data_IF_590689352104
#
_entry.id   IF_590689352104
#
_cell.length_a   1.000
_cell.length_b   1.000
_cell.length_c   1.000
_cell.angle_alpha   90.00
_cell.angle_beta   90.00
_cell.angle_gamma   90.00
#
_symmetry.space_group_name_H-M   'P 1'
#
loop_
_entity.id
_entity.type
_entity.pdbx_description
1 polymer ?
#
# COMPACT_ATOMS: atom_id res chain seq x y z
N UNK A 1 28.00 32.22 -5.91
CA UNK A 1 27.03 31.94 -6.96
C UNK A 1 27.89 31.66 -7.90
N UNK A 2 29.07 32.95 -7.97
CA UNK A 2 29.71 32.96 -9.25
C UNK A 2 31.37 31.65 -8.59
N UNK A 3 31.29 30.95 -7.80
CA UNK A 3 31.45 29.75 -7.81
C UNK A 3 30.43 28.63 -8.22
N UNK A 4 29.76 28.80 -8.73
CA UNK A 4 28.58 27.61 -9.42
C UNK A 4 28.60 27.76 -10.96
N UNK A 5 29.01 28.96 -11.51
CA UNK A 5 29.25 29.61 -12.60
C UNK A 5 27.55 29.56 -13.19
N UNK A 6 27.04 30.07 -12.53
CA UNK A 6 25.44 30.18 -12.57
C UNK A 6 24.32 31.31 -13.27
N UNK A 7 23.61 31.20 -14.10
CA UNK A 7 23.26 32.21 -15.08
C UNK A 7 22.06 32.14 -14.97
N UNK A 8 21.19 33.44 -15.39
CA UNK A 8 20.07 33.41 -15.06
C UNK A 8 19.27 32.65 -16.54
N UNK A 9 18.46 31.96 -16.37
CA UNK A 9 17.65 30.92 -17.76
C UNK A 9 16.26 31.13 -17.86
N UNK A 10 15.79 31.34 -19.06
CA UNK A 10 14.12 31.37 -19.04
C UNK A 10 13.79 30.21 -19.95
N UNK A 11 13.03 29.33 -19.44
CA UNK A 11 12.44 28.44 -19.63
C UNK A 11 11.62 28.70 -20.73
N UNK A 12 12.00 27.82 -22.10
CA UNK A 12 10.85 28.05 -23.00
C UNK A 12 9.99 26.63 -23.52
N UNK A 13 8.85 26.95 -23.25
CA UNK A 13 7.41 26.07 -23.59
C UNK A 13 7.42 25.42 -24.81
N UNK A 14 6.98 23.99 -24.87
CA UNK A 14 7.12 23.51 -26.08
C UNK A 14 5.23 23.58 -26.28
N UNK A 15 5.24 23.50 -27.84
CA UNK A 15 3.49 23.98 -28.16
C UNK A 15 2.62 22.69 -27.44
N UNK A 16 3.18 21.25 -27.28
CA UNK A 16 2.60 20.50 -26.33
C UNK A 16 2.24 20.70 -25.21
N UNK A 17 3.10 21.01 -24.45
CA UNK A 17 2.76 21.79 -23.07
C UNK A 17 2.40 23.00 -22.87
N UNK A 18 1.95 23.51 -23.90
CA UNK A 18 0.73 24.96 -23.87
C UNK A 18 0.07 24.47 -23.98
N UNK A 19 -0.41 23.07 -24.69
CA UNK A 19 -1.78 22.79 -25.52
C UNK A 19 -2.32 22.14 -24.31
N UNK A 20 -1.51 21.22 -23.24
CA UNK A 20 -2.06 20.52 -22.02
C UNK A 20 -1.89 21.07 -20.93
N UNK A 21 -1.38 22.25 -20.75
CA UNK A 21 -1.34 22.72 -19.39
C UNK A 21 -0.85 24.24 -19.36
N UNK A 22 -1.49 24.84 -19.64
CA UNK A 22 -1.06 26.33 -19.83
C UNK A 22 -0.68 26.45 -18.11
N UNK A 23 0.86 26.55 -18.05
CA UNK A 23 0.68 26.97 -16.35
C UNK A 23 1.45 28.01 -15.81
N UNK A 24 0.56 29.31 -14.82
CA UNK A 24 0.74 30.49 -14.36
C UNK A 24 2.20 30.36 -14.18
N UNK A 25 2.44 29.61 -13.25
CA UNK A 25 4.22 29.28 -12.77
C UNK A 25 5.13 28.98 -13.82
N UNK A 26 4.74 28.76 -14.47
CA UNK A 26 5.82 28.30 -15.63
C UNK A 26 5.65 29.72 -16.95
N UNK A 27 4.57 30.39 -17.09
CA UNK A 27 4.48 31.86 -17.28
C UNK A 27 5.25 33.13 -17.05
N UNK A 28 5.31 32.53 -15.60
CA UNK A 28 6.05 33.96 -14.10
C UNK A 28 7.34 33.45 -14.88
N UNK A 29 7.73 32.40 -14.85
CA UNK A 29 8.97 31.70 -14.71
C UNK A 29 9.58 31.98 -16.20
N UNK A 30 9.01 32.17 -17.29
CA UNK A 30 9.23 32.68 -18.53
C UNK A 30 9.65 34.04 -18.73
N UNK A 31 9.05 34.71 -17.89
CA UNK A 31 9.30 36.36 -17.76
C UNK A 31 10.56 36.87 -16.65
N UNK A 32 10.36 36.21 -15.65
CA UNK A 32 11.34 36.43 -14.49
C UNK A 32 12.74 35.31 -14.82
N UNK A 33 12.83 34.63 -15.03
CA UNK A 33 13.64 33.52 -15.24
C UNK A 33 14.18 32.89 -14.14
N UNK A 34 15.00 31.80 -14.15
CA UNK A 34 15.58 30.86 -12.56
C UNK A 34 16.91 30.61 -12.90
N UNK A 35 17.75 30.76 -11.70
CA UNK A 35 19.22 30.72 -11.85
C UNK A 35 19.11 29.33 -11.95
N UNK A 36 20.17 29.12 -13.08
CA UNK A 36 20.76 27.56 -13.53
C UNK A 36 21.95 27.59 -13.04
N UNK A 37 22.34 26.59 -12.16
CA UNK A 37 23.50 26.14 -12.11
C UNK A 37 24.60 25.55 -13.53
N UNK A 38 25.80 25.60 -13.91
CA UNK A 38 26.45 25.09 -14.76
C UNK A 38 26.47 23.92 -14.89
N UNK A 39 26.33 22.97 -15.65
CA UNK A 39 26.10 21.65 -15.88
C UNK A 39 27.38 20.64 -15.09
N UNK A 40 28.59 21.43 -15.30
CA UNK A 40 29.64 20.97 -14.90
C UNK A 40 30.48 20.98 -13.19
N UNK A 41 28.83 21.72 -12.59
CA UNK A 41 29.56 22.55 -11.31
C UNK A 41 28.21 22.38 -10.47
N UNK A 42 27.34 22.19 -11.23
CA UNK A 42 26.01 21.38 -10.46
C UNK A 42 26.13 20.26 -9.50
N UNK A 43 26.83 19.17 -9.28
CA UNK A 43 27.55 18.57 -8.03
C UNK A 43 28.26 18.86 -7.15
N UNK A 44 28.75 20.28 -7.18
CA UNK A 44 29.15 20.63 -6.54
C UNK A 44 28.28 21.58 -5.42
N UNK A 45 26.94 22.17 -6.34
CA UNK A 45 26.22 23.14 -5.93
C UNK A 45 25.42 21.94 -4.97
N UNK A 46 24.87 21.22 -5.03
CA UNK A 46 24.17 19.76 -4.61
C UNK A 46 24.54 19.62 -3.10
N UNK A 47 26.13 19.15 -3.64
CA UNK A 47 27.37 18.26 -2.62
C UNK A 47 27.60 19.35 -1.19
N UNK A 48 27.75 20.48 -1.65
CA UNK A 48 28.02 21.53 -0.48
C UNK A 48 26.45 21.97 0.07
N UNK A 49 25.36 21.80 -0.52
CA UNK A 49 24.08 22.04 -0.32
C UNK A 49 23.56 20.78 0.92
N UNK A 50 23.78 19.78 0.29
CA UNK A 50 23.51 18.25 1.30
C UNK A 50 24.18 17.88 2.48
N UNK A 51 25.72 18.41 2.05
CA UNK A 51 26.90 18.36 3.18
C UNK A 51 26.61 19.27 4.60
N UNK A 52 25.90 20.45 4.27
CA UNK A 52 25.37 21.15 5.36
C UNK A 52 24.34 20.48 5.86
N UNK A 53 23.25 20.32 4.98
CA UNK A 53 22.31 19.80 5.68
C UNK A 53 22.40 18.51 6.41
N UNK A 54 23.58 17.47 5.92
CA UNK A 54 23.72 16.43 6.98
C UNK A 54 24.17 17.07 8.14
N UNK A 55 25.08 18.19 7.69
CA UNK A 55 25.68 18.23 8.98
C UNK A 55 24.81 18.85 10.48
N UNK A 56 23.82 19.41 9.95
CA UNK A 56 22.86 19.91 10.69
C UNK A 56 21.71 18.55 11.13
N UNK A 57 22.11 17.71 10.73
CA UNK A 57 21.22 16.24 11.78
C UNK A 57 20.30 15.92 10.21
N UNK A 58 19.70 16.21 9.12
CA UNK A 58 18.98 16.23 7.99
C UNK A 58 19.02 14.72 7.78
N UNK A 59 18.26 13.90 7.21
CA UNK A 59 18.57 12.33 7.15
C UNK A 59 18.00 12.02 5.15
N UNK A 60 17.92 13.22 4.48
CA UNK A 60 17.46 13.24 3.54
C UNK A 60 16.72 14.58 2.84
N UNK A 61 16.32 14.78 1.74
CA UNK A 61 15.66 15.91 0.93
C UNK A 61 14.42 15.06 0.12
N UNK A 62 13.20 16.09 0.30
CA UNK A 62 12.74 16.35 -1.26
C UNK A 62 12.61 17.30 -1.88
N UNK A 63 13.12 16.70 -3.50
CA UNK A 63 13.73 17.48 -4.14
C UNK A 63 12.15 17.97 -5.69
N UNK A 64 11.99 19.05 -5.27
CA UNK A 64 10.96 19.16 -6.14
C UNK A 64 11.54 20.19 -7.75
N UNK A 65 9.89 20.29 -8.54
CA UNK A 65 10.54 20.93 -9.84
C UNK A 65 11.66 20.58 -10.82
N UNK A 66 11.58 19.25 -10.52
CA UNK A 66 12.50 18.89 -11.35
C UNK A 66 12.52 19.10 -12.71
N UNK A 67 10.95 18.63 -13.11
CA UNK A 67 11.05 18.97 -14.68
C UNK A 67 11.19 20.07 -15.03
N UNK A 68 11.20 21.04 -14.63
CA UNK A 68 11.79 22.57 -15.35
C UNK A 68 12.99 22.48 -16.00
N UNK A 69 14.08 21.91 -15.72
CA UNK A 69 15.29 21.27 -16.39
C UNK A 69 14.79 21.21 -18.07
N UNK A 70 14.06 20.54 -18.09
CA UNK A 70 13.19 20.18 -19.52
C UNK A 70 13.42 20.94 -20.70
N UNK A 71 12.92 22.30 -20.06
CA UNK A 71 12.60 23.61 -20.99
C UNK A 71 13.90 24.36 -20.85
N UNK A 72 15.16 24.07 -20.05
CA UNK A 72 16.23 24.70 -19.79
C UNK A 72 17.93 24.08 -20.41
N UNK A 73 17.79 23.29 -22.10
CA UNK A 73 18.45 22.84 -21.93
C UNK A 73 19.16 23.54 -23.86
N UNK A 74 19.12 24.86 -24.00
CA UNK A 74 19.51 25.72 -24.89
C UNK A 74 20.76 26.04 -24.19
N UNK A 75 22.05 26.05 -24.93
CA UNK A 75 23.45 26.04 -24.59
C UNK A 75 23.86 24.80 -23.75
N UNK A 76 23.73 23.70 -23.42
CA UNK A 76 23.83 22.93 -22.68
C UNK A 76 24.01 21.57 -22.98
N UNK A 77 23.86 21.31 -24.82
CA UNK A 77 23.72 20.17 -25.34
C UNK A 77 22.41 19.72 -25.54
N UNK A 78 21.35 20.60 -25.47
CA UNK A 78 19.86 20.14 -25.36
C UNK A 78 19.53 19.26 -23.66
N UNK A 79 18.15 19.22 -23.76
CA UNK A 79 17.39 18.49 -22.10
C UNK A 79 18.02 17.43 -22.33
N UNK A 80 18.23 16.68 -22.82
CA UNK A 80 18.50 15.48 -22.24
C UNK A 80 20.34 15.58 -21.89
N UNK A 81 21.05 16.31 -22.15
CA UNK A 81 22.25 15.97 -21.51
C UNK A 81 22.44 16.74 -20.66
N UNK A 82 21.74 17.90 -20.62
CA UNK A 82 21.18 18.70 -19.28
C UNK A 82 20.48 17.96 -18.11
N UNK A 83 19.25 17.28 -18.62
CA UNK A 83 18.37 16.65 -17.53
C UNK A 83 19.64 15.13 -17.18
N UNK A 84 20.22 14.79 -17.79
CA UNK A 84 20.96 14.06 -17.50
C UNK A 84 22.07 13.90 -16.58
N UNK A 85 22.78 15.61 -16.32
CA UNK A 85 23.74 16.17 -15.89
C UNK A 85 23.16 16.39 -14.18
N UNK A 86 21.93 17.06 -13.99
CA UNK A 86 21.30 17.13 -12.94
C UNK A 86 21.46 15.82 -12.16
N UNK A 87 20.21 15.12 -13.10
CA UNK A 87 19.85 14.00 -12.03
C UNK A 87 21.35 13.10 -11.49
N UNK A 88 22.60 12.86 -12.15
CA UNK A 88 23.55 12.30 -11.84
C UNK A 88 24.12 13.02 -10.85
N UNK A 89 23.99 13.95 -10.76
CA UNK A 89 24.89 15.53 -9.70
C UNK A 89 23.94 15.07 -8.51
N UNK A 90 22.79 15.30 -8.62
CA UNK A 90 21.89 15.04 -7.60
C UNK A 90 21.61 13.41 -7.01
N UNK A 91 21.74 12.48 -7.52
CA UNK A 91 22.30 11.17 -7.27
C UNK A 91 23.75 10.98 -6.33
N UNK A 92 25.20 11.27 -7.02
CA UNK A 92 26.02 11.54 -6.46
C UNK A 92 26.07 12.66 -5.22
N UNK A 93 25.20 13.44 -4.91
CA UNK A 93 25.56 14.23 -3.24
C UNK A 93 24.58 13.35 -2.69
N UNK A 94 23.42 12.58 -2.96
CA UNK A 94 22.36 12.11 -1.93
C UNK A 94 23.23 10.74 -1.75
N UNK A 95 24.11 9.83 -2.45
CA UNK A 95 24.80 8.85 -1.56
C UNK A 95 25.92 9.39 -0.79
N UNK A 96 26.07 10.63 -1.26
CA UNK A 96 27.33 10.79 -0.59
C UNK A 96 27.10 11.27 1.11
N UNK A 97 26.12 12.31 1.01
CA UNK A 97 25.69 12.73 2.19
C UNK A 97 24.90 12.00 2.80
N UNK A 98 23.89 11.48 2.73
CA UNK A 98 22.55 10.21 3.03
C UNK A 98 22.33 8.85 3.02
N UNK A 99 22.93 8.19 4.19
CA UNK A 99 23.61 7.05 4.00
C UNK A 99 22.63 6.43 3.60
N UNK A 100 21.15 6.59 4.31
CA UNK A 100 20.22 5.73 3.84
C UNK A 100 19.21 6.06 2.13
N UNK A 101 19.86 6.81 1.93
CA UNK A 101 19.56 7.14 0.16
C UNK A 101 18.12 7.99 0.12
N UNK A 102 18.25 8.90 1.31
CA UNK A 102 16.86 9.98 1.62
C UNK A 102 16.84 10.88 0.84
N UNK A 103 15.85 10.33 -0.73
CA UNK A 103 15.44 11.34 -1.27
C UNK A 103 14.43 11.31 -2.39
N UNK A 104 13.11 12.05 -1.88
CA UNK A 104 12.01 11.93 -2.69
C UNK A 104 12.25 13.14 -3.95
N UNK A 105 12.24 12.05 -5.38
CA UNK A 105 11.85 12.73 -5.94
C UNK A 105 10.35 13.60 -6.67
N UNK A 106 10.50 14.78 -6.90
CA UNK A 106 8.99 15.60 -7.06
C UNK A 106 9.05 15.96 -8.01
N UNK A 107 7.83 16.17 -9.00
CA UNK A 107 7.28 17.00 -10.04
C UNK A 107 9.11 16.33 -11.35
N UNK A 108 8.75 14.89 -11.50
CA UNK A 108 10.05 14.50 -12.02
C UNK A 108 9.59 13.55 -12.89
N UNK A 109 8.51 13.27 -13.82
CA UNK A 109 7.38 12.61 -14.66
C UNK A 109 7.74 13.20 -16.26
N UNK A 110 9.04 13.90 -16.50
CA UNK A 110 9.49 13.46 -17.46
C UNK A 110 10.44 12.49 -17.70
N UNK A 111 10.31 12.20 -19.24
CA UNK A 111 11.22 11.16 -20.02
C UNK A 111 12.52 10.93 -19.71
N UNK A 112 13.30 12.16 -19.77
CA UNK A 112 14.40 12.31 -20.02
C UNK A 112 14.77 12.45 -18.55
N UNK A 113 14.36 12.56 -17.12
CA UNK A 113 14.93 12.22 -15.62
C UNK A 113 14.41 10.53 -15.64
N UNK A 114 13.37 10.37 -15.71
CA UNK A 114 13.17 9.05 -15.27
C UNK A 114 14.12 7.97 -16.03
N UNK A 115 14.44 8.41 -17.33
CA UNK A 115 15.74 7.32 -18.06
C UNK A 115 16.74 7.37 -17.89
N UNK A 116 17.16 9.06 -17.14
CA UNK A 116 18.39 9.31 -15.97
C UNK A 116 18.83 8.40 -14.46
N UNK A 117 17.47 8.72 -14.27
CA UNK A 117 17.51 8.49 -12.38
C UNK A 117 18.37 6.85 -12.51
N UNK A 118 18.98 6.57 -11.53
CA UNK A 118 19.50 4.66 -11.47
C UNK A 118 19.23 4.89 -9.78
N UNK A 119 19.63 5.33 -9.20
CA UNK A 119 19.89 5.81 -7.75
C UNK A 119 18.75 6.03 -6.88
N UNK A 120 18.05 7.14 -7.28
CA UNK A 120 16.82 7.71 -6.67
C UNK A 120 15.89 6.78 -6.41
N UNK A 121 15.10 6.22 -5.33
CA UNK A 121 14.58 5.14 -5.40
C UNK A 121 12.48 5.51 -4.98
N UNK A 122 12.59 6.90 -4.52
CA UNK A 122 11.24 7.67 -4.18
C UNK A 122 10.77 8.17 -5.67
N UNK A 123 9.61 8.35 -5.86
CA UNK A 123 9.04 9.39 -6.42
C UNK A 123 7.39 9.39 -6.02
N UNK A 124 7.44 10.90 -5.99
CA UNK A 124 5.87 11.16 -5.64
C UNK A 124 5.18 11.18 -7.15
N UNK A 125 3.88 10.35 -6.94
CA UNK A 125 3.73 9.68 -7.98
C UNK A 125 2.16 10.56 -8.94
N UNK A 126 1.53 11.52 -8.32
CA UNK A 126 0.60 12.26 -8.45
C UNK A 126 0.48 13.77 -8.61
N UNK A 127 -0.60 14.31 -8.16
CA UNK A 127 -0.60 15.90 -7.82
C UNK A 127 -0.55 15.63 -6.44
N UNK A 128 -0.29 17.04 -5.73
CA UNK A 128 -0.39 17.49 -4.58
C UNK A 128 -1.95 16.70 -4.09
N UNK A 129 -1.65 15.88 -2.48
CA UNK A 129 -2.98 16.24 -1.87
C UNK A 129 -3.62 17.79 -1.20
N UNK A 130 -4.63 18.25 -1.86
CA UNK A 130 -5.41 19.23 -1.53
C UNK A 130 -6.16 19.37 -0.72
N UNK A 131 -5.68 19.62 0.32
CA UNK A 131 -6.93 19.29 2.09
C UNK A 131 -8.36 20.01 1.61
N UNK A 132 -8.09 21.51 0.99
CA UNK A 132 -9.15 22.29 0.66
C UNK A 132 -9.59 22.35 -0.34
N UNK A 133 -9.57 21.34 -1.47
CA UNK A 133 -10.55 21.30 -3.00
C UNK A 133 -10.99 20.09 -2.65
N UNK A 134 -12.30 19.73 -2.59
CA UNK A 134 -12.99 18.60 -2.12
C UNK A 134 -12.82 17.98 -3.60
N UNK A 135 -12.66 18.53 -4.90
CA UNK A 135 -12.74 17.60 -6.21
C UNK A 135 -10.67 17.04 -6.22
N UNK A 136 -10.57 17.13 -5.21
CA UNK A 136 -8.96 16.50 -5.96
C UNK A 136 -8.89 15.34 -4.89
N UNK A 137 -9.76 15.00 -4.05
CA UNK A 137 -9.67 13.43 -3.17
C UNK A 137 -10.03 12.34 -4.00
N UNK A 138 -11.08 12.10 -4.86
CA UNK A 138 -11.48 11.26 -5.59
C UNK A 138 -10.24 11.25 -6.58
N UNK A 139 -9.91 11.92 -7.39
CA UNK A 139 -8.87 12.07 -8.33
C UNK A 139 -7.49 11.74 -7.70
N UNK A 140 -7.32 12.21 -7.01
CA UNK A 140 -5.77 12.06 -6.00
C UNK A 140 -5.63 10.42 -6.10
N UNK A 141 -6.80 9.58 -5.83
CA UNK A 141 -6.63 8.03 -5.34
C UNK A 141 -6.70 7.47 -6.63
N UNK A 142 -7.14 8.09 -7.58
CA UNK A 142 -7.04 7.44 -9.38
C UNK A 142 -6.06 7.53 -9.89
N UNK A 143 -5.53 8.63 -9.82
CA UNK A 143 -4.32 9.36 -10.61
C UNK A 143 -3.45 8.55 -9.63
N UNK A 144 -2.78 8.65 -8.85
CA UNK A 144 -1.47 7.96 -8.07
C UNK A 144 -1.71 6.49 -8.50
N UNK A 145 -2.46 5.63 -8.03
CA UNK A 145 -3.07 4.31 -8.48
C UNK A 145 -2.31 4.07 -9.84
N UNK A 146 -3.10 4.72 -10.93
CA UNK A 146 -3.26 4.37 -12.21
C UNK A 146 -0.96 4.89 -12.47
N UNK A 147 -0.40 6.01 -11.98
CA UNK A 147 0.38 6.29 -12.30
C UNK A 147 1.52 5.53 -11.61
N UNK A 148 1.10 4.92 -10.53
CA UNK A 148 2.27 3.73 -10.36
C UNK A 148 2.29 2.43 -11.02
N UNK A 149 1.29 2.26 -11.67
CA UNK A 149 1.32 1.03 -13.09
C UNK A 149 2.92 1.16 -13.61
N UNK A 150 3.19 2.79 -14.04
CA UNK A 150 4.40 2.49 -14.64
C UNK A 150 5.64 3.42 -13.87
N UNK A 151 5.54 3.56 -12.95
CA UNK A 151 6.26 4.34 -12.16
C UNK A 151 7.14 3.05 -10.92
N UNK A 152 5.46 2.37 -10.56
CA UNK A 152 6.08 1.21 -9.52
C UNK A 152 7.05 0.29 -10.35
N UNK A 153 7.55 -0.24 -11.59
CA UNK A 153 8.17 -0.95 -12.13
C UNK A 153 9.60 -0.69 -11.89
N UNK A 154 10.12 0.17 -11.75
CA UNK A 154 11.43 0.81 -11.74
C UNK A 154 11.53 2.01 -10.44
N UNK A 155 10.80 2.49 -9.66
CA UNK A 155 11.00 3.17 -8.36
C UNK A 155 9.93 2.93 -7.78
N UNK A 156 9.56 3.37 -6.12
CA UNK A 156 9.10 3.40 -5.16
C UNK A 156 8.03 4.25 -5.34
N UNK A 157 6.79 4.48 -5.87
CA UNK A 157 6.04 5.79 -5.34
C UNK A 157 5.61 5.82 -4.23
N UNK A 158 5.63 7.16 -3.94
CA UNK A 158 5.15 8.34 -3.29
C UNK A 158 3.62 8.63 -3.54
N UNK A 159 2.80 8.30 -2.51
CA UNK A 159 1.45 8.45 -2.27
C UNK A 159 0.79 9.82 -1.80
N UNK A 160 2.11 10.69 -1.35
CA UNK A 160 2.16 11.96 -0.98
C UNK A 160 1.46 11.89 0.67
N UNK A 161 1.30 13.17 1.29
CA UNK A 161 1.20 12.76 2.67
C UNK A 161 -0.88 13.22 2.38
N UNK A 162 -1.17 13.16 3.95
CA UNK A 162 -2.90 13.48 3.81
C UNK A 162 -3.02 13.79 5.59
N UNK A 163 -4.23 14.33 5.65
CA UNK A 163 -4.72 15.09 7.24
C UNK A 163 -5.42 13.80 7.68
N UNK A 164 -4.72 13.49 8.81
CA UNK A 164 -5.72 12.30 9.47
C UNK A 164 -7.07 12.96 10.23
N UNK A 165 -7.10 14.18 10.48
CA UNK A 165 -8.44 14.90 11.07
C UNK A 165 -9.08 15.60 9.41
N UNK A 166 -9.68 14.84 8.56
CA UNK A 166 -10.19 15.44 7.69
C UNK A 166 -11.71 14.93 7.29
N UNK A 167 -12.53 15.06 6.52
CA UNK A 167 -13.59 14.06 6.22
C UNK A 167 -13.44 13.09 4.97
N UNK A 168 -11.95 13.10 4.74
CA UNK A 168 -11.84 11.74 3.53
C UNK A 168 -10.70 11.22 4.32
N UNK A 169 -10.49 11.63 5.16
CA UNK A 169 -9.30 10.73 6.36
C UNK A 169 -8.98 9.53 6.19
N UNK A 170 -10.37 8.41 6.31
CA UNK A 170 -10.33 7.31 6.09
C UNK A 170 -10.03 6.50 4.99
N UNK A 171 -10.92 7.50 3.57
CA UNK A 171 -10.64 7.10 2.30
C UNK A 171 -9.29 7.00 1.77
N UNK A 172 -8.37 8.20 2.43
CA UNK A 172 -6.92 8.25 1.98
C UNK A 172 -6.11 7.31 2.55
N UNK A 173 -6.13 7.21 3.99
CA UNK A 173 -6.15 5.82 4.89
C UNK A 173 -6.04 4.91 4.31
N UNK A 174 -6.78 4.37 4.11
CA UNK A 174 -6.76 3.03 3.51
C UNK A 174 -6.05 2.62 2.18
N UNK A 175 -6.23 3.78 1.05
CA UNK A 175 -5.39 3.85 0.41
C UNK A 175 -4.07 3.73 0.16
N UNK A 176 -3.25 4.57 0.86
CA UNK A 176 -2.15 4.52 1.56
C UNK A 176 -1.57 2.96 2.01
N UNK A 177 -2.97 2.42 2.42
CA UNK A 177 -2.48 0.81 3.36
C UNK A 177 -2.56 -0.14 2.60
N UNK A 178 -3.13 -0.16 1.47
CA UNK A 178 -2.95 -0.83 0.82
C UNK A 178 -1.74 -0.82 -1.16
N UNK A 179 -1.39 0.73 -1.03
CA UNK A 179 -0.70 1.39 -1.64
C UNK A 179 1.19 0.83 -1.84
N UNK A 180 1.20 0.23 -0.66
CA UNK A 180 2.79 -0.25 -0.41
C UNK A 180 3.52 1.06 -0.02
N UNK A 181 3.11 2.30 -0.05
CA UNK A 181 3.86 3.45 0.07
C UNK A 181 4.44 3.73 1.22
N UNK A 182 4.94 5.22 1.42
CA UNK A 182 5.58 5.53 3.02
C UNK A 182 4.18 6.76 3.61
N UNK A 183 3.83 6.58 5.12
CA UNK A 183 2.59 6.89 5.43
C UNK A 183 3.31 8.59 5.93
N UNK A 184 3.06 9.35 5.09
CA UNK A 184 2.88 11.13 5.75
C UNK A 184 1.79 11.41 6.12
N UNK A 185 1.48 12.02 7.23
CA UNK A 185 1.05 12.99 7.96
C UNK A 185 0.97 14.54 7.86
N UNK A 186 0.44 15.57 7.24
CA UNK A 186 0.56 16.77 7.35
C UNK A 186 -0.36 17.36 8.03
N UNK A 187 -1.31 16.99 8.98
CA UNK A 187 -1.78 17.56 10.17
C UNK A 187 -1.34 18.86 10.50
N UNK A 188 -1.84 19.56 11.30
CA UNK A 188 -1.69 20.70 12.47
C UNK A 188 -1.11 20.16 13.64
N UNK A 189 0.43 20.57 13.97
CA UNK A 189 0.82 20.12 15.07
C UNK A 189 -0.36 19.81 16.39
N UNK A 190 -0.19 18.42 17.28
CA UNK A 190 -1.23 18.32 18.05
C UNK A 190 -2.65 18.77 17.38
N UNK A 191 -3.30 18.16 16.09
CA UNK A 191 -4.41 17.87 16.06
C UNK A 191 -4.43 16.90 14.69
N UNK A 192 -4.45 15.62 15.63
CA UNK A 192 -4.15 14.55 15.18
C UNK A 192 -5.33 13.89 15.45
N UNK A 193 -5.80 13.04 14.63
CA UNK A 193 -6.97 11.65 14.64
C UNK A 193 -6.04 10.39 15.26
N UNK A 194 -5.62 10.01 16.54
CA UNK A 194 -4.76 9.42 17.11
C UNK A 194 -5.32 7.52 16.51
N UNK A 195 -7.20 7.57 16.52
CA UNK A 195 -7.42 7.01 16.62
C UNK A 195 -7.78 6.05 15.25
N UNK A 196 -7.64 6.70 14.22
CA UNK A 196 -7.15 6.64 12.73
C UNK A 196 -5.48 5.94 12.47
N UNK A 197 -4.83 6.98 13.18
CA UNK A 197 -3.40 6.19 12.84
C UNK A 197 -2.80 5.30 13.51
N UNK A 198 -3.36 4.84 14.37
CA UNK A 198 -3.35 3.62 15.40
C UNK A 198 -4.17 2.23 13.87
N UNK A 199 -4.47 2.62 13.43
CA UNK A 199 -5.13 1.29 12.32
C UNK A 199 -3.78 1.36 10.79
N UNK A 200 -2.95 2.20 11.04
CA UNK A 200 -1.97 2.25 9.86
C UNK A 200 -0.56 2.02 10.63
N UNK A 201 -0.52 2.47 12.10
CA UNK A 201 1.28 2.99 12.26
C UNK A 201 1.00 1.40 13.74
N UNK A 202 1.99 0.96 13.90
CA UNK A 202 2.14 -0.25 15.59
C UNK A 202 2.60 0.77 16.17
N UNK A 203 2.82 0.39 17.36
CA UNK A 203 3.14 1.02 18.59
C UNK A 203 4.72 1.54 18.44
N UNK A 204 5.56 0.68 17.64
CA UNK A 204 6.95 0.81 17.26
C UNK A 204 7.40 1.78 16.09
N UNK A 205 5.93 2.52 15.57
CA UNK A 205 6.14 3.57 14.72
C UNK A 205 6.01 2.51 13.76
N UNK A 206 6.75 1.58 13.42
CA UNK A 206 6.44 1.10 12.01
C UNK A 206 5.04 0.86 11.22
N UNK A 207 5.32 0.43 9.98
CA UNK A 207 4.13 0.18 9.73
C UNK A 207 4.21 -1.23 9.14
N UNK A 208 2.52 -1.87 8.90
CA UNK A 208 2.34 -3.57 8.02
C UNK A 208 2.53 -2.55 6.77
N UNK A 209 3.31 -2.49 6.08
CA UNK A 209 3.28 -1.94 4.43
C UNK A 209 3.05 -3.20 3.92
N UNK A 210 2.29 -3.46 2.52
CA UNK A 210 2.44 -4.30 1.60
C UNK A 210 3.43 -4.50 0.82
N UNK A 211 3.94 -5.54 -0.01
CA UNK A 211 4.88 -5.78 -0.57
C UNK A 211 5.50 -5.16 -1.85
N UNK A 212 4.12 -4.40 -2.63
CA UNK A 212 4.47 -4.24 -4.08
C UNK A 212 4.28 -2.79 -3.65
N UNK A 213 4.55 -1.89 -5.01
CA UNK A 213 3.71 -0.34 -5.52
C UNK A 213 2.33 -0.47 -5.81
N UNK A 214 0.93 -0.86 -5.22
CA UNK A 214 -0.49 -0.64 -5.46
C UNK A 214 -0.97 -0.06 -6.22
N UNK A 215 -1.27 -1.17 -7.54
CA UNK A 215 -1.88 -1.13 -8.81
C UNK A 215 -3.16 -1.29 -8.61
N UNK A 216 -3.94 -1.16 -9.70
CA UNK A 216 -5.47 -1.02 -10.14
C UNK A 216 -5.30 -2.92 -10.90
N UNK A 217 -6.12 -3.30 -10.48
CA UNK A 217 -6.56 -4.58 -10.91
C UNK A 217 -6.60 -4.36 -12.19
N UNK A 218 -6.83 -5.84 -12.99
CA UNK A 218 -6.95 -6.12 -14.58
C UNK A 218 -7.92 -5.48 -14.99
N UNK A 219 -9.29 -5.55 -13.78
CA UNK A 219 -10.61 -5.32 -15.21
C UNK A 219 -10.87 -3.35 -14.51
N UNK A 220 -9.99 -2.88 -14.09
CA UNK A 220 -9.91 -1.16 -13.85
C UNK A 220 -8.97 -0.84 -14.88
N UNK A 221 -7.73 -1.47 -15.61
CA UNK A 221 -6.42 -1.19 -16.32
C UNK A 221 -6.93 0.25 -17.30
N UNK A 222 -8.32 -0.13 -18.03
CA UNK A 222 -9.21 0.92 -19.42
C UNK A 222 -10.29 1.45 -18.94
N UNK A 223 -10.66 1.22 -17.32
CA UNK A 223 -11.81 2.20 -16.63
C UNK A 223 -11.55 3.34 -16.31
N UNK A 224 -12.68 4.37 -16.57
CA UNK A 224 -12.57 5.88 -16.33
C UNK A 224 -13.20 5.64 -14.46
N UNK A 225 -12.97 5.43 -13.83
CA UNK A 225 -13.12 4.83 -11.99
C UNK A 225 -13.91 6.37 -11.24
N UNK A 226 -13.38 7.35 -12.29
CA UNK A 226 -13.75 8.68 -11.50
C UNK A 226 -15.03 9.43 -12.83
N UNK A 227 -15.30 9.36 -13.60
CA UNK A 227 -16.30 9.75 -14.57
C UNK A 227 -17.57 8.94 -15.15
N UNK A 228 -17.13 7.56 -15.77
CA UNK A 228 -17.86 6.33 -16.03
C UNK A 228 -19.40 6.49 -15.48
N UNK A 229 -19.28 6.59 -13.87
CA UNK A 229 -20.51 6.47 -13.39
C UNK A 229 -20.85 4.65 -12.90
N UNK A 230 -20.09 4.05 -13.05
CA UNK A 230 -20.16 2.60 -13.25
C UNK A 230 -18.98 1.67 -12.62
N UNK A 231 -17.99 2.67 -12.75
CA UNK A 231 -16.44 1.54 -12.57
C UNK A 231 -16.01 2.14 -10.38
N UNK A 232 -15.97 0.69 -10.19
CA UNK A 232 -15.45 1.19 -8.74
C UNK A 232 -13.83 0.84 -8.86
N UNK A 233 -12.89 1.81 -8.48
CA UNK A 233 -11.37 1.30 -8.54
C UNK A 233 -11.31 0.54 -7.96
N UNK A 234 -10.71 -0.49 -8.16
CA UNK A 234 -9.84 -1.65 -7.26
C UNK A 234 -8.55 -1.37 -7.20
N UNK A 235 -7.46 -1.61 -6.03
CA UNK A 235 -6.36 -1.25 -6.27
C UNK A 235 -5.78 -2.06 -5.43
N UNK A 236 -4.85 -3.67 -5.89
CA UNK A 236 -4.08 -4.58 -5.30
C UNK A 236 -3.09 -4.80 -5.02
N UNK A 237 -2.63 -5.51 -4.02
CA UNK A 237 -1.08 -5.80 -3.67
C UNK A 237 -1.34 -7.10 -2.56
N UNK A 238 -0.10 -7.52 -2.14
CA UNK A 238 0.00 -8.70 -1.50
C UNK A 238 0.84 -8.21 -0.40
N UNK A 239 1.34 -9.53 0.75
CA UNK A 239 1.55 -9.33 2.02
C UNK A 239 2.00 -10.95 1.69
N UNK A 240 3.35 -10.90 2.72
CA UNK A 240 4.02 -12.29 3.11
C UNK A 240 3.04 -13.66 2.80
N UNK A 241 2.00 -13.71 3.51
CA UNK A 241 1.49 -14.48 3.41
C UNK A 241 -0.31 -14.13 2.64
N UNK A 242 -0.66 -13.82 2.09
CA UNK A 242 -1.92 -12.80 1.85
C UNK A 242 -1.84 -12.01 0.89
N UNK A 243 -3.27 -12.13 -0.20
CA UNK A 243 -3.61 -11.03 -0.92
C UNK A 243 -4.70 -9.48 -0.24
N UNK A 244 -4.12 -8.71 -0.47
CA UNK A 244 -5.22 -7.51 -0.41
C UNK A 244 -5.41 -6.78 -1.31
N UNK A 245 -7.16 -6.52 -1.23
CA UNK A 245 -7.65 -5.46 -2.21
C UNK A 245 -8.19 -4.30 -1.37
N UNK A 246 -8.04 -2.96 -1.85
CA UNK A 246 -8.77 -2.39 -1.89
C UNK A 246 -10.07 -1.44 -2.92
N UNK A 247 -10.81 -1.70 -2.53
CA UNK A 247 -12.04 -0.53 -3.54
C UNK A 247 -12.62 0.44 -3.27
N UNK A 248 -12.62 0.99 -3.86
CA UNK A 248 -12.72 2.52 -4.09
C UNK A 248 -13.53 3.71 -4.58
N UNK A 249 -14.75 3.67 -4.31
CA UNK A 249 -16.08 4.82 -4.98
C UNK A 249 -15.25 6.35 -5.34
N UNK A 250 -14.10 6.81 -6.76
CA UNK A 250 -14.10 7.53 -7.07
C UNK A 250 -14.61 8.54 -8.10
N UNK A 251 -15.81 8.00 -7.66
CA UNK A 251 -16.73 9.01 -9.25
C UNK A 251 -17.09 10.57 -8.41
N UNK A 252 -17.67 11.56 -9.80
CA UNK A 252 -17.62 12.76 -9.42
C UNK A 252 -16.88 13.87 -9.66
N UNK A 253 -15.55 13.64 -9.41
CA UNK A 253 -14.16 15.01 -10.38
C UNK A 253 -13.91 14.47 -11.09
N UNK A 254 -13.49 15.08 -12.08
CA UNK A 254 -11.98 14.77 -13.36
C UNK A 254 -11.30 15.85 -13.56
N UNK A 255 -10.48 15.74 -14.14
CA UNK A 255 -9.66 16.90 -14.74
C UNK A 255 -10.86 17.30 -15.86
N UNK A 256 -10.53 18.64 -16.36
CA UNK A 256 -11.26 19.65 -17.03
C UNK A 256 -10.83 19.70 -17.81
N UNK A 257 -10.25 19.39 -19.35
CA UNK A 257 -9.26 19.87 -20.40
C UNK A 257 -10.02 21.24 -20.78
N UNK A 258 -11.03 22.08 -20.67
CA UNK A 258 -11.10 22.83 -20.81
C UNK A 258 -10.45 24.24 -20.02
N UNK A 259 -10.83 24.07 -18.65
CA UNK A 259 -10.63 24.59 -17.92
C UNK A 259 -9.29 24.51 -16.74
N UNK A 260 -8.48 23.52 -17.49
CA UNK A 260 -7.04 23.28 -17.13
C UNK A 260 -6.85 23.07 -15.52
N UNK A 261 -7.74 22.24 -14.89
CA UNK A 261 -8.00 22.48 -13.35
C UNK A 261 -9.12 21.21 -13.22
N UNK A 262 -8.64 20.48 -11.94
CA UNK A 262 -9.97 19.01 -11.71
C UNK A 262 -11.11 20.06 -11.10
N UNK A 263 -11.99 19.16 -11.38
CA UNK A 263 -13.56 19.90 -10.90
C UNK A 263 -14.62 19.13 -10.38
N UNK A 264 -15.41 18.96 -9.41
CA UNK A 264 -16.57 18.49 -9.93
C UNK A 264 -17.80 18.39 -10.58
N UNK A 265 -17.85 17.21 -12.08
CA UNK A 265 -18.88 17.55 -13.21
C UNK A 265 -19.93 16.90 -12.37
N UNK A 266 -19.60 16.34 -11.06
CA UNK A 266 -21.24 15.32 -10.71
C UNK A 266 -20.88 15.57 -9.05
N UNK A 267 -22.13 16.83 -8.73
CA UNK A 267 -22.20 16.79 -7.31
C UNK A 267 -22.42 15.53 -6.23
N UNK A 268 -23.50 14.75 -7.12
CA UNK A 268 -24.28 13.75 -5.93
C UNK A 268 -24.05 12.85 -7.00
N UNK A 269 -22.89 12.06 -7.24
CA UNK A 269 -22.59 10.73 -7.80
C UNK A 269 -22.88 9.15 -6.93
N UNK A 270 -23.59 8.81 -7.68
CA UNK A 270 -24.56 7.45 -7.48
C UNK A 270 -23.84 6.27 -6.98
N UNK A 271 -24.70 5.79 -5.50
CA UNK A 271 -23.87 4.73 -5.49
C UNK A 271 -23.89 3.63 -5.99
N UNK A 272 -22.23 3.14 -5.91
CA UNK A 272 -21.76 2.15 -7.14
C UNK A 272 -22.22 0.47 -6.37
N UNK A 273 -22.07 -0.63 -7.30
CA UNK A 273 -22.33 -2.05 -6.85
C UNK A 273 -21.05 -2.61 -7.74
N UNK A 274 -20.18 -2.99 -7.38
CA UNK A 274 -18.99 -4.28 -7.90
C UNK A 274 -19.09 -5.35 -6.60
N UNK A 275 -18.18 -5.94 -7.53
CA UNK A 275 -17.55 -7.32 -6.96
C UNK A 275 -16.37 -7.61 -6.89
N UNK A 276 -15.42 -8.02 -5.68
CA UNK A 276 -14.19 -8.66 -5.70
C UNK A 276 -13.59 -10.14 -5.61
N UNK A 277 -12.59 -10.37 -5.67
CA UNK A 277 -12.56 -11.89 -5.82
C UNK A 277 -11.11 -12.54 -5.66
N UNK A 278 -10.60 -13.26 -5.71
CA UNK A 278 -8.85 -13.55 -4.77
C UNK A 278 -8.51 -14.07 -6.30
N UNK A 279 -8.84 -13.64 -7.26
CA UNK A 279 -7.95 -13.56 -8.86
C UNK A 279 -7.68 -11.79 -8.61
N UNK A 280 -8.47 -10.99 -8.18
CA UNK A 280 -8.11 -9.54 -8.34
C UNK A 280 -6.61 -9.24 -7.48
N UNK A 281 -6.07 -9.82 -7.02
CA UNK A 281 -4.69 -10.09 -6.53
C UNK A 281 -4.12 -10.71 -7.46
N UNK A 282 -3.39 -10.10 -8.66
CA UNK A 282 -2.73 -10.69 -9.53
C UNK A 282 -1.75 -12.23 -9.18
N UNK A 283 -1.20 -11.89 -8.40
CA UNK A 283 0.13 -12.42 -7.26
C UNK A 283 -0.31 -13.76 -6.13
N UNK A 284 -1.65 -13.90 -5.93
CA UNK A 284 -2.28 -14.79 -5.65
C UNK A 284 -1.55 -15.63 -5.50
N UNK A 285 -1.66 -16.51 -5.62
CA UNK A 285 -1.08 -17.87 -6.54
C UNK A 285 0.24 -18.15 -6.25
N UNK A 286 1.04 -16.69 -6.10
CA UNK A 286 2.45 -17.09 -5.98
C UNK A 286 2.41 -17.08 -4.18
N UNK A 287 1.81 -16.28 -3.68
CA UNK A 287 1.92 -16.28 -2.37
C UNK A 287 0.86 -17.18 -1.58
N UNK A 288 0.00 -17.71 -2.35
CA UNK A 288 -0.54 -18.94 -1.37
C UNK A 288 0.51 -20.41 -1.64
N UNK A 289 1.19 -20.43 -2.22
CA UNK A 289 2.35 -21.27 -2.52
C UNK A 289 1.33 -22.67 -3.37
N UNK A 290 2.76 -23.80 -4.05
CA UNK A 290 2.48 -24.70 -4.60
C UNK A 290 1.53 -25.63 -4.12
N UNK A 291 0.15 -25.76 -4.57
CA UNK A 291 -0.78 -26.90 -4.20
C UNK A 291 -2.08 -26.05 -3.95
N UNK A 292 -1.93 -25.47 -3.73
CA UNK A 292 -3.04 -24.30 -3.58
C UNK A 292 -4.50 -24.23 -4.15
N UNK A 293 -5.23 -24.60 -4.03
CA UNK A 293 -6.82 -24.90 -4.78
C UNK A 293 -7.88 -23.92 -5.64
N UNK A 294 -7.17 -22.66 -5.05
CA UNK A 294 -8.15 -21.72 -4.95
C UNK A 294 -8.82 -20.98 -3.81
N UNK A 295 -9.00 -21.60 -3.32
CA UNK A 295 -10.05 -21.42 -2.28
C UNK A 295 -9.35 -20.27 -1.01
N UNK A 296 -10.12 -19.56 -0.68
CA UNK A 296 -9.62 -18.17 0.10
C UNK A 296 -10.50 -17.73 1.24
N UNK A 297 -10.39 -17.38 2.60
CA UNK A 297 -11.04 -17.07 3.40
C UNK A 297 -10.79 -15.31 3.10
N UNK A 298 -12.05 -14.54 3.18
CA UNK A 298 -11.62 -12.88 3.10
C UNK A 298 -12.61 -12.24 4.08
N UNK A 299 -11.46 -11.96 4.39
CA UNK A 299 -11.67 -10.77 5.80
C UNK A 299 -12.03 -8.87 5.12
N UNK A 300 -13.35 -8.77 5.36
CA UNK A 300 -13.83 -7.76 4.82
C UNK A 300 -13.87 -6.54 6.42
N UNK A 301 -12.54 -5.15 6.05
CA UNK A 301 -11.78 -4.80 7.18
C UNK A 301 -13.11 -4.13 7.78
N UNK A 302 -14.13 -2.88 7.11
CA UNK A 302 -14.80 -1.87 7.52
C UNK A 302 -15.93 -3.31 7.92
N UNK A 303 -16.95 -3.62 7.27
CA UNK A 303 -17.84 -4.69 7.85
C UNK A 303 -17.26 -5.49 8.85
N UNK A 304 -16.38 -6.05 9.06
CA UNK A 304 -15.97 -7.09 10.07
C UNK A 304 -16.10 -8.39 9.71
N UNK A 305 -16.81 -8.67 8.66
CA UNK A 305 -17.26 -10.00 7.89
C UNK A 305 -15.90 -11.05 7.36
N UNK A 306 -16.51 -12.30 7.53
CA UNK A 306 -15.40 -13.17 7.43
C UNK A 306 -16.17 -14.34 6.68
N UNK A 307 -15.82 -14.18 5.06
CA UNK A 307 -16.01 -15.30 4.36
C UNK A 307 -15.49 -16.07 3.45
N UNK A 308 -15.48 -17.58 3.79
CA UNK A 308 -15.06 -18.58 2.79
C UNK A 308 -15.57 -18.70 1.75
N UNK A 309 -14.62 -18.28 0.30
CA UNK A 309 -14.53 -18.07 -0.94
C UNK A 309 -14.30 -19.53 -1.93
N UNK A 310 -14.99 -19.42 -2.43
CA UNK A 310 -14.43 -20.47 -3.44
C UNK A 310 -13.73 -20.41 -4.35
N UNK A 311 -13.30 -20.96 -5.37
CA UNK A 311 -12.45 -20.73 -6.26
C UNK A 311 -13.31 -19.87 -7.63
N UNK A 312 -12.80 -19.18 -7.58
CA UNK A 312 -13.72 -18.29 -8.65
C UNK A 312 -14.85 -17.83 -8.07
N UNK A 313 -15.23 -17.96 -7.32
CA UNK A 313 -16.42 -17.02 -6.51
C UNK A 313 -15.85 -15.47 -6.24
N UNK A 314 -16.93 -14.48 -5.86
CA UNK A 314 -16.78 -13.37 -5.53
C UNK A 314 -17.32 -12.28 -4.78
N UNK A 315 -17.48 -11.81 -3.90
CA UNK A 315 -18.50 -11.14 -3.09
C UNK A 315 -18.53 -9.86 -3.37
N UNK A 316 -19.84 -9.41 -3.08
CA UNK A 316 -20.10 -8.23 -3.58
C UNK A 316 -20.27 -7.16 -2.73
N UNK A 317 -20.01 -5.50 -3.16
CA UNK A 317 -19.68 -4.69 -2.37
C UNK A 317 -20.29 -3.18 -3.05
N UNK A 318 -20.90 -2.77 -2.50
CA UNK A 318 -21.84 -1.15 -2.68
C UNK A 318 -21.00 -0.29 -1.69
N UNK A 319 -20.64 1.29 -2.88
CA UNK A 319 -19.79 1.59 -1.94
C UNK A 319 -20.56 3.26 -2.61
N UNK A 320 -20.55 4.62 -1.85
CA UNK A 320 -21.06 5.46 -1.57
C UNK A 320 -19.80 6.63 -2.34
N UNK A 321 -20.02 7.53 -2.91
CA UNK A 321 -18.76 8.32 -2.77
C UNK A 321 -17.73 8.59 -2.00
N UNK A 322 -16.60 8.69 -2.20
CA UNK A 322 -15.32 8.76 -0.90
C UNK A 322 -15.58 7.69 0.29
N UNK A 323 -16.54 6.31 -0.47
CA UNK A 323 -16.47 5.24 0.33
C UNK A 323 -15.61 4.21 -0.24
N UNK A 324 -15.11 3.52 0.71
CA UNK A 324 -14.21 2.03 0.47
C UNK A 324 -14.35 1.36 1.41
N UNK A 325 -13.60 0.10 0.75
CA UNK A 325 -13.83 -1.13 1.53
C UNK A 325 -12.16 -1.67 1.18
N UNK A 326 -11.52 -2.55 2.28
CA UNK A 326 -10.23 -3.56 2.09
C UNK A 326 -10.66 -4.87 2.36
N UNK A 327 -10.64 -5.54 1.68
CA UNK A 327 -10.57 -7.00 1.76
C UNK A 327 -9.27 -7.89 1.71
N UNK A 328 -8.90 -8.47 2.79
CA UNK A 328 -7.70 -9.51 2.56
C UNK A 328 -8.39 -10.42 2.34
N UNK A 329 -7.51 -11.49 1.38
CA UNK A 329 -7.53 -12.20 0.63
C UNK A 329 -6.46 -13.44 1.03
N UNK A 330 -6.38 -14.21 2.29
CA UNK A 330 -5.91 -15.32 3.16
C UNK A 330 -6.22 -16.90 2.27
N UNK A 331 -5.12 -17.18 1.26
CA UNK A 331 -5.36 -18.57 1.23
C UNK A 331 -5.55 -19.39 1.93
N UNK A 332 -6.66 -20.68 2.23
CA UNK A 332 -6.90 -21.76 2.81
C UNK A 332 -5.99 -22.75 2.41
N UNK A 333 -5.68 -22.85 3.57
CA UNK A 333 -4.58 -24.53 3.49
C UNK A 333 -5.33 -26.01 4.29
N UNK A 334 -5.45 -26.78 3.82
CA UNK A 334 -5.90 -27.97 3.82
C UNK A 334 -4.60 -28.66 4.73
N UNK A 335 -5.45 -29.13 5.97
CA UNK A 335 -4.20 -30.08 7.04
C UNK A 335 -5.04 -30.92 6.98
N UNK A 336 -6.17 -31.40 6.84
CA UNK A 336 -6.98 -32.58 6.62
C UNK A 336 -8.57 -32.61 5.60
N UNK A 337 -8.94 -34.12 5.53
CA UNK A 337 -10.37 -33.98 5.07
C UNK A 337 -11.36 -33.02 5.69
N UNK A 338 -11.34 -33.05 7.19
CA UNK A 338 -11.88 -32.10 7.73
C UNK A 338 -11.46 -30.71 8.74
N UNK A 339 -10.09 -30.52 8.27
CA UNK A 339 -9.18 -28.95 8.83
C UNK A 339 -8.76 -28.43 7.93
N UNK A 340 -9.07 -27.34 8.03
CA UNK A 340 -8.60 -26.18 7.13
C UNK A 340 -8.05 -24.90 7.78
N UNK A 341 -7.29 -24.30 7.47
CA UNK A 341 -6.87 -22.98 8.07
C UNK A 341 -6.42 -21.72 7.26
N UNK A 342 -6.67 -20.75 7.50
CA UNK A 342 -5.86 -18.95 7.25
C UNK A 342 -5.70 -18.44 7.99
N UNK A 343 -4.45 -17.85 8.02
CA UNK A 343 -4.21 -16.78 8.94
C UNK A 343 -4.74 -15.40 8.73
N UNK A 344 -5.80 -14.40 9.77
CA UNK A 344 -5.58 -13.19 8.93
C UNK A 344 -5.01 -11.86 9.31
N UNK A 345 -4.34 -12.27 10.55
CA UNK A 345 -3.72 -10.89 10.76
C UNK A 345 -4.60 -10.21 12.09
N UNK A 346 -4.14 -8.90 12.30
CA UNK A 346 -4.58 -7.62 13.24
C UNK A 346 -6.16 -7.13 12.23
N UNK A 347 -7.15 -7.65 13.27
CA UNK A 347 -8.68 -7.30 12.20
C UNK A 347 -9.01 -6.02 12.42
N UNK A 348 -8.22 -4.61 13.23
CA UNK A 348 -8.33 -3.47 13.63
C UNK A 348 -7.39 -2.41 12.91
N UNK A 349 -6.39 -3.27 12.16
CA UNK A 349 -5.66 -2.62 11.37
C UNK A 349 -6.29 -2.87 10.00
N UNK A 350 -5.73 -1.40 8.72
CA UNK A 350 -6.18 -1.08 7.46
C UNK A 350 -5.57 -2.26 6.73
N UNK A 351 -4.37 -2.76 7.11
CA UNK A 351 -3.57 -4.06 6.41
C UNK A 351 -3.72 -5.30 7.36
N UNK A 352 -4.63 -5.49 7.35
CA UNK A 352 -4.70 -6.88 8.86
C UNK A 352 -3.69 -7.56 7.91
N UNK A 353 -3.88 -8.45 7.12
CA UNK A 353 -3.10 -9.54 6.99
C UNK A 353 -1.54 -9.78 6.69
N UNK A 354 -1.20 -7.88 6.67
CA UNK A 354 0.05 -7.81 6.77
C UNK A 354 1.04 -7.93 7.94
N UNK A 355 0.02 -8.32 9.13
CA UNK A 355 0.96 -9.11 9.93
C UNK A 355 1.52 -10.21 10.51
N UNK A 356 1.10 -10.99 9.32
CA UNK A 356 1.43 -12.64 9.28
C UNK A 356 2.79 -12.28 8.71
N UNK A 357 3.49 -12.58 9.29
CA UNK A 357 5.21 -12.36 8.47
C UNK A 357 5.45 -14.04 8.06
N UNK A 358 4.81 -15.08 8.78
CA UNK A 358 5.10 -16.51 8.35
C UNK A 358 3.89 -17.57 9.24
N UNK A 359 3.96 -18.25 8.05
CA UNK A 359 3.02 -19.31 8.35
C UNK A 359 3.04 -21.19 7.73
N UNK A 360 3.15 -22.14 9.58
CA UNK A 360 3.41 -23.13 9.03
C UNK A 360 2.93 -24.17 9.72
N UNK A 361 2.76 -25.10 9.11
CA UNK A 361 1.52 -26.77 9.82
C UNK A 361 2.32 -27.94 10.19
N UNK A 362 2.57 -28.14 11.27
CA UNK A 362 3.37 -28.91 12.05
C UNK A 362 2.08 -30.29 12.37
N UNK A 363 2.41 -31.43 10.96
CA UNK A 363 1.75 -32.73 11.81
C UNK A 363 1.73 -33.34 12.74
N UNK A 364 0.96 -33.53 13.81
CA UNK A 364 0.94 -34.32 15.20
C UNK A 364 1.78 -36.05 14.46
N UNK A 365 2.65 -36.37 14.22
CA UNK A 365 2.31 -37.60 13.96
C UNK A 365 2.61 -38.87 14.76
N UNK A 366 1.08 -39.40 14.52
CA UNK A 366 0.99 -41.14 14.75
C UNK A 366 1.46 -41.67 15.33
N UNK A 367 0.18 -41.88 16.98
CA UNK A 367 -0.05 -43.37 17.38
C UNK A 367 0.35 -44.38 16.63
N UNK A 368 1.30 -45.05 16.52
CA UNK A 368 1.41 -46.42 16.01
C UNK A 368 -0.46 -47.33 15.78
N UNK A 369 -0.10 -47.29 14.89
CA UNK A 369 -1.29 -48.34 13.63
C UNK A 369 -0.97 -49.66 14.64
N UNK A 370 -1.54 -49.76 16.12
CA UNK A 370 -1.86 -51.33 16.46
C UNK A 370 -2.99 -51.58 15.55
N UNK A 371 -3.35 -52.52 14.80
CA UNK A 371 -4.48 -53.31 14.73
C UNK A 371 -4.94 -54.29 15.39
N UNK A 372 -6.04 -53.03 15.64
CA UNK A 372 -7.58 -53.65 16.20
C UNK A 372 -8.26 -54.16 14.74
N UNK A 373 -8.10 -55.58 15.33
CA UNK A 373 -9.05 -56.29 14.65
C UNK A 373 -10.75 -56.30 15.18
N UNK A 374 -11.73 -56.11 14.70
CA UNK A 374 -13.16 -55.91 15.60
C UNK A 374 -14.04 -54.69 15.28
N UNK A 375 -15.62 -55.03 14.17
CA UNK A 375 -16.44 -54.61 13.98
C UNK A 375 -16.79 -53.24 14.10
N UNK A 376 -17.85 -52.69 13.10
CA UNK A 376 -18.45 -51.90 12.30
C UNK A 376 -19.49 -51.42 13.33
N UNK A 377 -19.69 -50.69 13.85
CA UNK A 377 -20.83 -49.72 14.52
C UNK A 377 -21.14 -48.59 13.96
N UNK A 378 -22.39 -48.16 12.61
CA UNK A 378 -22.51 -47.07 12.67
C UNK A 378 -23.16 -46.16 13.60
N UNK A 379 -22.95 -44.73 13.80
CA UNK A 379 -23.53 -43.92 14.15
C UNK A 379 -23.18 -42.70 14.30
N UNK A 380 -23.73 -41.57 13.18
CA UNK A 380 -23.33 -40.06 13.04
C UNK A 380 -23.82 -39.50 14.11
N UNK A 381 -22.81 -39.08 15.41
CA UNK A 381 -22.90 -37.73 16.38
C UNK A 381 -22.32 -36.72 16.32
N UNK A 382 -23.20 -35.30 16.03
CA UNK A 382 -22.73 -34.07 15.64
C UNK A 382 -22.37 -33.39 17.52
N UNK A 383 -21.31 -34.35 17.73
CA UNK A 383 -21.23 -33.69 19.29
C UNK A 383 -19.45 -33.89 20.03
N UNK A 384 -18.74 -34.11 19.08
CA UNK A 384 -17.67 -34.18 19.39
C UNK A 384 -16.82 -33.54 20.40
N UNK A 385 -16.68 -33.73 22.08
CA UNK A 385 -16.41 -33.62 23.08
C UNK A 385 -14.84 -33.05 22.99
N UNK A 386 -14.62 -32.35 24.31
CA UNK A 386 -13.18 -31.38 24.57
C UNK A 386 -11.80 -32.36 24.80
N UNK A 387 -11.88 -33.41 24.54
CA UNK A 387 -11.15 -34.36 24.72
C UNK A 387 -10.54 -35.11 23.39
N UNK A 388 -10.26 -34.25 22.44
CA UNK A 388 -9.68 -34.91 21.03
C UNK A 388 -8.34 -34.32 20.60
N UNK A 389 -7.29 -35.60 20.28
CA UNK A 389 -5.73 -35.46 20.43
C UNK A 389 -5.88 -34.05 19.44
N UNK A 390 -4.27 -33.22 19.33
CA UNK A 390 -4.17 -32.09 18.34
C UNK A 390 -4.25 -32.86 17.22
N UNK A 391 -4.35 -32.81 16.15
CA UNK A 391 -4.02 -32.95 14.54
C UNK A 391 -2.80 -32.49 13.50
N UNK A 392 -2.82 -31.03 14.18
CA UNK A 392 -1.63 -30.40 13.81
C UNK A 392 -1.90 -29.30 14.49
N UNK A 393 0.00 -28.98 14.70
CA UNK A 393 -0.01 -27.50 15.23
C UNK A 393 0.48 -26.03 14.04
N UNK A 394 -0.73 -24.99 14.58
CA UNK A 394 -0.18 -24.33 13.53
C UNK A 394 0.89 -23.37 14.27
N UNK A 395 2.01 -23.21 13.65
CA UNK A 395 2.85 -22.04 13.79
C UNK A 395 2.77 -20.35 13.12
N UNK A 396 2.27 -19.95 13.64
CA UNK A 396 2.85 -18.54 12.78
C UNK A 396 3.49 -17.21 13.39
N UNK A 397 4.34 -16.66 12.57
CA UNK A 397 5.08 -15.19 13.16
C UNK A 397 4.44 -13.99 13.06
N UNK A 398 4.23 -13.48 14.35
CA UNK A 398 2.89 -11.93 14.03
C UNK A 398 3.63 -10.92 14.51
N UNK A 399 3.58 -9.70 13.87
CA UNK A 399 3.78 -8.37 14.11
C UNK A 399 3.13 -7.35 14.11
N UNK A 400 3.15 -6.57 15.50
CA UNK A 400 2.26 -5.95 16.30
C UNK A 400 1.24 -6.37 17.34
N UNK A 401 0.09 -5.30 17.51
CA UNK A 401 -0.46 -6.07 18.97
C UNK A 401 -2.02 -5.79 18.68
N UNK A 402 -2.65 -6.47 19.57
CA UNK A 402 -4.32 -6.01 19.71
C UNK A 402 -5.04 -7.13 19.29
N UNK A 403 -6.20 -7.10 18.70
CA UNK A 403 -7.15 -8.59 18.17
C UNK A 403 -6.34 -8.93 16.81
N UNK A 404 -5.86 -10.19 17.05
CA UNK A 404 -5.95 -10.89 15.84
C UNK A 404 -6.71 -12.22 15.74
N UNK A 405 -6.86 -12.55 14.33
CA UNK A 405 -7.68 -13.48 13.91
C UNK A 405 -7.24 -14.21 12.92
N UNK A 406 -7.88 -15.18 12.87
CA UNK A 406 -7.57 -16.49 11.68
C UNK A 406 -8.88 -17.34 12.11
N UNK A 407 -8.74 -18.13 10.22
CA UNK A 407 -10.08 -18.94 9.91
C UNK A 407 -9.72 -20.54 10.58
N UNK A 408 -10.21 -20.99 11.16
CA UNK A 408 -10.21 -22.64 11.34
C UNK A 408 -11.87 -22.90 11.02
N UNK A 409 -12.10 -24.19 10.11
CA UNK A 409 -13.09 -24.58 10.24
C UNK A 409 -13.26 -25.73 11.00
N UNK A 410 -12.51 -26.08 12.06
CA UNK A 410 -12.89 -27.01 13.44
C UNK A 410 -12.61 -25.92 14.85
N UNK A 411 -12.98 -25.97 15.57
CA UNK A 411 -13.09 -25.17 17.25
C UNK A 411 -11.27 -25.56 17.53
N UNK A 412 -10.54 -24.45 17.81
CA UNK A 412 -9.04 -24.79 18.13
C UNK A 412 -9.09 -25.63 19.60
N UNK A 413 -8.32 -26.27 19.81
CA UNK A 413 -7.93 -26.75 21.07
C UNK A 413 -7.09 -25.84 22.18
N UNK A 414 -6.24 -25.36 21.31
CA UNK A 414 -5.21 -24.45 22.54
C UNK A 414 -4.91 -23.25 21.12
N UNK A 415 -4.23 -22.25 22.06
CA UNK A 415 -4.14 -21.02 21.60
C UNK A 415 -2.73 -20.81 22.50
N UNK A 416 -1.28 -20.29 22.08
CA UNK A 416 -0.47 -19.86 22.69
C UNK A 416 -0.45 -18.61 22.19
N UNK A 417 0.95 -17.91 22.83
CA UNK A 417 1.56 -16.33 22.52
C UNK A 417 2.81 -16.94 23.20
N UNK A 418 3.86 -16.87 22.55
CA UNK A 418 5.43 -17.13 22.87
C UNK A 418 4.90 -18.35 23.87
N UNK A 419 4.70 -19.40 23.59
CA UNK A 419 4.73 -20.58 24.89
C UNK A 419 3.76 -20.04 25.89
N UNK A 420 2.83 -19.24 26.12
CA UNK A 420 1.99 -18.91 27.23
C UNK A 420 0.45 -19.15 26.62
N UNK A 421 -0.09 -19.88 27.51
CA UNK A 421 -1.66 -20.32 27.32
C UNK A 421 -2.26 -19.14 27.18
N UNK A 422 -3.09 -18.51 26.13
CA UNK A 422 -3.92 -17.34 25.73
C UNK A 422 -5.66 -17.83 25.21
N UNK A 423 -6.50 -17.37 26.17
CA UNK A 423 -7.82 -16.94 26.12
C UNK A 423 -8.19 -16.81 24.86
N UNK A 424 -8.85 -17.33 23.78
CA UNK A 424 -9.31 -17.20 22.47
C UNK A 424 -11.01 -17.74 22.53
N UNK A 425 -11.39 -16.67 21.12
CA UNK A 425 -13.17 -16.91 21.12
C UNK A 425 -13.05 -17.69 19.90
N UNK A 426 -13.85 -18.44 19.29
CA UNK A 426 -14.14 -18.90 18.37
C UNK A 426 -15.71 -18.67 18.05
N UNK A 427 -16.05 -18.26 16.68
CA UNK A 427 -17.46 -18.29 16.07
C UNK A 427 -17.28 -19.20 15.46
N UNK A 428 -18.57 -20.30 15.71
CA UNK A 428 -18.30 -21.69 15.10
C UNK A 428 -19.22 -21.72 13.56
N UNK A 429 -19.83 -20.26 12.66
CA UNK A 429 -20.41 -19.77 12.10
C UNK A 429 -19.78 -19.53 10.98
N UNK A 430 -18.64 -18.78 11.66
CA UNK A 430 -18.09 -18.00 10.42
C UNK A 430 -16.75 -19.16 10.26
N UNK A 431 -15.85 -19.60 11.49
CA UNK A 431 -14.60 -20.49 11.83
C UNK A 431 -13.84 -19.42 12.22
N UNK A 432 -14.29 -18.47 12.88
CA UNK A 432 -12.93 -17.32 13.00
C UNK A 432 -12.64 -17.38 14.65
N UNK A 433 -11.56 -17.88 14.58
CA UNK A 433 -10.60 -17.46 15.90
C UNK A 433 -10.11 -16.11 16.30
N UNK A 434 -10.50 -15.95 17.26
CA UNK A 434 -9.78 -14.32 17.69
C UNK A 434 -9.11 -14.75 19.30
N UNK A 435 -7.68 -13.80 18.94
CA UNK A 435 -7.27 -13.66 20.81
C UNK A 435 -6.28 -12.57 20.35
N UNK A 436 -5.77 -12.09 21.87
CA UNK A 436 -5.28 -10.82 21.92
C UNK A 436 -3.56 -10.66 22.01
N UNK A 437 -3.01 -10.04 21.48
CA UNK A 437 -1.31 -10.19 21.39
C UNK A 437 -1.11 -8.74 21.96
N UNK A 438 -0.17 -9.08 22.84
CA UNK A 438 0.25 -7.82 24.20
C UNK A 438 0.87 -6.90 23.61
N UNK A 439 1.04 -5.44 23.78
CA UNK A 439 2.05 -4.30 23.28
C UNK A 439 3.57 -4.78 23.84
N UNK A 440 4.41 -5.20 22.62
CA UNK A 440 5.99 -5.21 22.21
C UNK A 440 6.54 -4.63 23.40
N UNK A 441 7.14 -4.49 24.47
CA UNK A 441 8.53 -3.63 24.46
C UNK A 441 9.96 -3.47 23.58
N UNK A 442 9.81 -4.39 22.64
CA UNK A 442 10.78 -4.31 22.01
C UNK A 442 10.39 -3.93 20.70
N UNK A 443 11.31 -2.92 19.45
CA UNK A 443 10.72 -2.30 18.39
C UNK A 443 11.11 -3.69 17.51
N UNK A 444 10.21 -3.55 16.71
CA UNK A 444 9.89 -4.99 15.76
C UNK A 444 9.70 -6.33 16.19
N UNK A 445 9.15 -6.74 17.65
CA UNK A 445 8.98 -7.51 17.37
C UNK A 445 8.32 -8.91 16.80
N UNK A 446 8.15 -10.20 17.02
CA UNK A 446 7.65 -10.97 16.24
C UNK A 446 6.92 -11.94 17.58
N UNK A 447 5.44 -11.54 17.45
CA UNK A 447 4.97 -12.85 18.52
C UNK A 447 5.31 -14.26 17.67
N UNK A 448 5.07 -15.36 18.44
CA UNK A 448 5.14 -16.84 18.19
C UNK A 448 3.70 -17.08 18.55
N UNK A 449 2.80 -17.14 17.45
CA UNK A 449 1.37 -17.62 17.94
C UNK A 449 1.45 -19.08 17.59
N UNK A 450 0.91 -19.97 18.28
CA UNK A 450 0.61 -21.54 18.34
C UNK A 450 -0.93 -21.89 18.57
N UNK A 451 -1.57 -22.39 17.48
CA UNK A 451 -3.07 -22.72 17.53
C UNK A 451 -2.57 -24.32 17.37
N UNK A 452 -3.48 -25.25 18.01
CA UNK A 452 -3.19 -26.61 18.02
C UNK A 452 -5.12 -27.17 17.42
N UNK A 453 -5.08 -27.57 16.47
CA UNK A 453 -6.36 -28.12 15.69
C UNK A 453 -6.65 -29.55 15.86
#
# INVERSE_FOLDING_TARGET
MEHYDTALAYPVQSPGVMGNQPDIVMDSLAVHGLGLVHPKKVFNFYNELHAYLASCGVDGVKVDVQNIIETLGAGHGGRVSLTRSYVQALEASISRNFPDNGCIACMCHNTDGIYSTKQTAVVRASDDFYPRDPASHTIHISSVAYNTLFLGEFMQPDWDMFHSLHPAADYHAAARAVGGCAIYVSDKPGNHNFELLKKLVLPDGSVLRTQLPGRPTVDCLFADPARDGISLLKIWNVNKCSGVVGVFNCQGAGWCKVTKKTRIHDASPGTLTGSVCANDVDSIAQVAGAGWNGESVVYAHRSGELVRLPKGASMPVTLKVLEYELFHFCPVKEISNTISFAPIGLLDMFNSSGAVEKFEVQMTSNEKLQFFDGEVSSELTTSLGNNRNPTAAISLKVRGCGRFGAYSSQHPLKCCVDNADTHFNYDSATGLVTLTLPVPSEEMYRWHVEIQV
#
